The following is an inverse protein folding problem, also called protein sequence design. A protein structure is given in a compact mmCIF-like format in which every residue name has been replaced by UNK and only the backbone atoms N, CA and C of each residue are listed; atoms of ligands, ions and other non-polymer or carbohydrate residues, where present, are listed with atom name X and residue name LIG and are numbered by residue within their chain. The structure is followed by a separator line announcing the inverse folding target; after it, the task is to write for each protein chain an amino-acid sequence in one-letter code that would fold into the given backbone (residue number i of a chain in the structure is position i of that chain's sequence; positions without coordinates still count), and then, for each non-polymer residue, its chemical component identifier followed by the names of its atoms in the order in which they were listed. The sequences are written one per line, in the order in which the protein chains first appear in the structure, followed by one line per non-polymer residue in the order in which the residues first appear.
data_IF_411259714239
#
_entry.id   IF_411259714239
#
_cell.length_a   1.000
_cell.length_b   1.000
_cell.length_c   1.000
_cell.angle_alpha   90.00
_cell.angle_beta   90.00
_cell.angle_gamma   90.00
#
_symmetry.space_group_name_H-M   'P 1'
#
loop_
_entity.id
_entity.type
_entity.pdbx_description
1 polymer ?
#
# COMPACT_ATOMS: atom_id res chain seq x y z
N UNK A 1 -2.54 -0.26 -0.84
CA UNK A 1 -2.29 0.49 0.28
C UNK A 1 -2.58 0.82 1.26
N UNK A 2 -1.93 0.69 2.11
CA UNK A 2 -1.87 0.61 3.61
C UNK A 2 -1.57 2.17 4.29
N UNK A 3 -2.27 2.18 5.74
CA UNK A 3 -1.67 2.81 6.73
C UNK A 3 -0.61 2.67 7.30
N UNK A 4 -0.25 3.82 8.14
CA UNK A 4 1.19 3.78 8.60
C UNK A 4 1.87 2.47 9.80
N UNK A 5 1.04 1.73 9.92
CA UNK A 5 1.09 0.40 10.45
C UNK A 5 1.73 -0.70 9.39
N UNK A 6 1.40 -0.45 8.27
CA UNK A 6 1.19 -1.50 7.26
C UNK A 6 -0.32 -2.49 7.18
N UNK A 7 -1.18 -1.82 7.64
CA UNK A 7 -2.65 -2.60 7.72
C UNK A 7 -3.17 -2.36 5.84
N UNK A 8 -3.82 -3.11 5.23
CA UNK A 8 -4.53 -2.84 4.26
C UNK A 8 -5.60 -1.85 4.03
N UNK A 9 -5.55 -1.04 3.29
CA UNK A 9 -6.97 0.24 3.40
C UNK A 9 -7.89 -0.80 2.49
N UNK A 10 -7.09 -0.41 1.30
CA UNK A 10 -7.51 -0.69 0.03
C UNK A 10 -5.98 -1.46 -1.40
N UNK A 11 -6.83 -2.87 -2.14
CA UNK A 11 -6.01 -3.25 -2.70
C UNK A 11 -6.78 -3.36 -4.30
N UNK A 12 -5.84 -3.16 -5.11
CA UNK A 12 -5.97 -3.28 -7.02
C UNK A 12 -4.86 -4.29 -7.09
N UNK A 13 -5.53 -5.24 -8.46
CA UNK A 13 -4.87 -6.00 -9.27
C UNK A 13 -5.14 -5.25 -10.49
N UNK A 14 -4.02 -5.48 -11.29
CA UNK A 14 -4.46 -4.82 -12.71
C UNK A 14 -3.38 -5.74 -13.30
N UNK A 15 -3.99 -5.79 -14.59
CA UNK A 15 -3.05 -6.37 -15.86
C UNK A 15 -1.85 -5.79 -16.17
N UNK A 16 -0.98 -6.41 -16.50
CA UNK A 16 0.58 -5.92 -16.34
C UNK A 16 0.97 -4.49 -17.48
N UNK A 17 0.01 -4.52 -18.49
CA UNK A 17 -0.27 -3.62 -19.86
C UNK A 17 -0.81 -2.38 -19.26
N UNK A 18 -1.44 -2.01 -17.92
CA UNK A 18 -1.96 -1.11 -16.85
C UNK A 18 -0.82 0.19 -16.66
N UNK A 19 -0.57 1.17 -17.15
CA UNK A 19 0.59 1.98 -16.40
C UNK A 19 0.09 1.75 -14.74
N UNK A 20 1.24 2.36 -13.75
CA UNK A 20 0.75 2.19 -12.53
C UNK A 20 0.10 4.13 -11.96
N UNK A 21 0.42 4.82 -12.86
CA UNK A 21 -0.52 5.93 -12.49
C UNK A 21 -1.63 6.22 -12.60
N UNK A 22 -2.00 5.04 -13.70
CA UNK A 22 -4.07 4.93 -14.00
C UNK A 22 -4.37 4.01 -13.11
N UNK A 23 -3.61 2.55 -12.31
CA UNK A 23 -3.90 1.58 -12.10
C UNK A 23 -4.23 2.41 -10.34
N UNK A 24 -3.35 3.39 -10.11
CA UNK A 24 -3.73 4.22 -9.12
C UNK A 24 -4.58 5.41 -8.73
N UNK A 25 -4.61 5.91 -9.89
CA UNK A 25 -6.17 6.82 -10.09
C UNK A 25 -7.39 5.78 -9.54
N UNK A 26 -7.63 4.50 -9.99
CA UNK A 26 -8.81 3.66 -10.07
C UNK A 26 -8.16 3.35 -8.22
N UNK A 27 -7.05 3.02 -7.85
CA UNK A 27 -7.06 2.80 -6.53
C UNK A 27 -7.41 3.63 -5.22
N UNK A 28 -6.86 5.20 -5.67
CA UNK A 28 -7.19 6.02 -4.44
C UNK A 28 -8.86 6.35 -4.72
N UNK A 29 -9.26 6.69 -6.25
CA UNK A 29 -10.62 6.39 -6.09
C UNK A 29 -11.83 6.02 -5.20
N UNK A 30 -11.35 5.05 -5.29
CA UNK A 30 -11.54 3.05 -4.28
C UNK A 30 -11.23 4.17 -3.08
N UNK A 31 -9.87 4.45 -2.31
CA UNK A 31 -9.88 4.91 -1.06
C UNK A 31 -10.57 6.10 -0.62
N UNK A 32 -11.12 6.69 -1.41
CA UNK A 32 -11.39 8.43 -1.34
C UNK A 32 -12.90 7.97 -0.71
N UNK A 33 -13.71 6.98 -1.52
CA UNK A 33 -15.18 6.20 -1.09
C UNK A 33 -14.98 5.59 -0.19
N UNK A 34 -13.89 5.32 0.35
CA UNK A 34 -14.05 3.82 1.71
C UNK A 34 -13.85 4.80 2.42
N UNK A 35 -12.80 6.01 2.58
CA UNK A 35 -11.80 6.45 3.79
C UNK A 35 -12.28 8.15 3.36
N UNK A 36 -13.34 8.64 4.06
CA UNK A 36 -13.48 9.74 3.23
C UNK A 36 -12.66 11.27 4.52
N UNK A 37 -11.96 10.68 5.26
CA UNK A 37 -10.93 10.74 6.63
C UNK A 37 -9.69 11.12 6.50
N UNK A 38 -9.08 10.20 5.25
CA UNK A 38 -7.61 10.21 4.35
C UNK A 38 -7.69 11.17 3.78
N UNK A 39 -6.62 12.15 4.19
CA UNK A 39 -6.41 13.64 3.12
C UNK A 39 -4.68 13.77 2.75
N UNK A 40 -4.29 12.63 3.47
CA UNK A 40 -2.60 12.07 3.11
C UNK A 40 -2.21 11.05 2.38
N UNK A 41 -1.76 10.89 1.19
CA UNK A 41 -1.23 9.90 1.02
C UNK A 41 0.15 9.40 0.72
N UNK A 42 1.54 9.04 0.51
CA UNK A 42 2.75 8.59 0.04
C UNK A 42 2.85 8.12 -1.01
N UNK A 43 3.59 8.19 -2.00
CA UNK A 43 3.93 7.73 -3.24
C UNK A 43 5.25 7.44 -3.68
N UNK A 44 6.13 7.07 -4.02
CA UNK A 44 7.01 7.03 -5.03
C UNK A 44 7.51 7.81 -6.23
N UNK A 45 8.41 7.93 -6.84
CA UNK A 45 9.06 9.15 -8.00
C UNK A 45 8.18 8.33 -9.02
N UNK A 46 7.76 7.16 -8.84
CA UNK A 46 6.79 6.55 -10.63
C UNK A 46 5.35 7.39 -10.48
N UNK A 47 4.91 7.76 -9.70
CA UNK A 47 3.37 8.35 -9.76
C UNK A 47 3.66 10.14 -9.65
N UNK A 48 4.72 10.54 -9.94
CA UNK A 48 5.27 11.84 -10.12
C UNK A 48 4.14 12.11 -11.39
N UNK A 49 3.84 14.08 -11.52
CA UNK A 49 2.82 13.59 -12.96
C UNK A 49 1.36 14.85 -12.31
N UNK A 50 0.88 14.44 -13.54
CA UNK A 50 -0.68 14.99 -13.33
C UNK A 50 -1.08 14.20 -12.17
N UNK A 51 -1.24 13.05 -11.57
CA UNK A 51 -1.70 12.50 -10.95
C UNK A 51 -1.73 13.06 -9.87
N UNK A 52 -0.74 13.76 -9.04
CA UNK A 52 -0.73 14.73 -7.77
C UNK A 52 -2.11 15.61 -8.28
N UNK A 53 -1.50 16.27 -9.04
CA UNK A 53 -2.74 17.19 -9.45
C UNK A 53 -3.89 16.84 -9.33
N UNK A 54 -4.47 15.48 -9.94
CA UNK A 54 -6.02 15.70 -10.11
C UNK A 54 -6.04 14.88 -8.69
N UNK A 55 -5.18 14.14 -7.74
CA UNK A 55 -5.82 13.68 -6.20
C UNK A 55 -5.84 15.05 -5.91
N UNK A 56 -5.06 16.16 -5.62
CA UNK A 56 -5.90 17.35 -4.82
C UNK A 56 -7.06 18.10 -5.47
N UNK A 57 -7.18 18.30 -6.80
CA UNK A 57 -8.46 18.36 -7.52
C UNK A 57 -9.76 17.84 -7.51
N UNK A 58 -9.61 16.34 -7.57
CA UNK A 58 -10.82 15.51 -7.66
C UNK A 58 -11.16 14.91 -6.36
N UNK A 59 -10.25 14.53 -5.73
CA UNK A 59 -10.43 13.33 -4.90
C UNK A 59 -10.04 14.28 -3.22
N UNK A 60 -10.03 15.85 -3.37
CA UNK A 60 -9.26 16.44 -2.04
C UNK A 60 -8.11 15.73 -1.34
N UNK A 61 -7.40 14.93 -2.34
CA UNK A 61 -6.27 14.12 -1.32
C UNK A 61 -4.83 14.99 -1.76
N UNK A 62 -4.16 14.69 -0.58
CA UNK A 62 -2.90 15.17 -1.07
C UNK A 62 -1.68 14.22 -1.18
N UNK A 63 -1.18 13.97 -2.80
CA UNK A 63 -0.21 13.00 -2.54
C UNK A 63 1.44 13.40 -2.40
N UNK A 64 1.65 13.34 -1.53
CA UNK A 64 3.12 13.43 -1.49
C UNK A 64 4.07 11.76 -2.11
N UNK A 65 5.01 12.58 -3.02
CA UNK A 65 6.16 12.23 -3.56
C UNK A 65 7.39 11.99 -2.79
N UNK A 66 7.64 11.32 -2.26
CA UNK A 66 8.96 10.46 -1.69
C UNK A 66 9.94 10.35 -2.72
N UNK A 67 10.60 10.87 -2.69
CA UNK A 67 11.68 10.94 -4.00
C UNK A 67 13.24 10.40 -2.94
N UNK A 68 14.38 9.47 -3.67
CA UNK A 68 15.53 10.04 -3.09
C UNK A 68 16.15 10.48 -3.54
N UNK A 69 16.99 11.39 -2.53
CA UNK A 69 17.77 11.86 -3.05
C UNK A 69 18.87 12.07 -3.51
N UNK A 70 18.74 12.38 -5.41
CA UNK A 70 20.32 12.15 -5.95
C UNK A 70 21.61 12.48 -6.17
N UNK A 71 21.36 13.54 -5.22
CA UNK A 71 22.78 14.09 -4.58
C UNK A 71 23.38 13.33 -3.34
N UNK A 72 23.03 12.24 -2.99
CA UNK A 72 23.95 11.61 -1.78
C UNK A 72 24.07 10.25 -2.57
N UNK A 73 25.51 9.61 -2.16
CA UNK A 73 26.35 8.84 -2.81
C UNK A 73 26.54 7.74 -1.36
N UNK A 74 24.89 6.76 -1.35
CA UNK A 74 24.88 5.65 -0.46
C UNK A 74 23.95 5.21 -0.84
N UNK A 75 23.53 3.99 0.53
CA UNK A 75 21.96 3.75 0.74
C UNK A 75 20.96 4.96 1.43
N UNK A 76 20.35 5.67 1.38
CA UNK A 76 19.36 6.39 1.90
C UNK A 76 18.29 5.79 2.28
N UNK A 77 17.94 5.64 3.65
CA UNK A 77 16.23 5.37 4.49
C UNK A 77 15.38 6.23 3.77
N UNK A 78 14.37 5.96 2.79
CA UNK A 78 13.34 6.96 2.23
C UNK A 78 12.62 6.79 3.29
N UNK A 79 11.92 7.84 3.99
CA UNK A 79 10.91 7.77 4.88
C UNK A 79 9.63 7.42 4.86
N UNK A 80 9.10 6.43 5.82
CA UNK A 80 7.96 5.44 5.70
C UNK A 80 7.68 4.37 4.24
N UNK A 81 9.09 4.22 3.73
CA UNK A 81 8.98 3.09 2.22
C UNK A 81 9.04 1.95 3.29
N UNK A 82 9.82 1.60 4.35
CA UNK A 82 10.14 0.13 5.47
C UNK A 82 8.32 0.01 5.20
N UNK A 83 7.52 0.40 5.62
CA UNK A 83 5.56 0.18 5.95
C UNK A 83 5.20 -0.74 4.38
N UNK A 84 5.48 -0.17 3.87
CA UNK A 84 5.54 -0.58 2.98
C UNK A 84 5.89 -2.40 2.16
N UNK A 85 6.96 -2.25 2.14
CA UNK A 85 7.95 -2.95 2.25
C UNK A 85 7.98 -4.01 3.38
N UNK A 86 7.79 -3.97 4.56
CA UNK A 86 7.58 -4.89 5.71
C UNK A 86 5.88 -5.24 4.68
N UNK A 87 5.32 -4.78 4.63
CA UNK A 87 3.68 -5.11 4.43
C UNK A 87 3.63 -6.39 3.08
N UNK A 88 4.91 -5.88 1.94
CA UNK A 88 5.08 -7.40 1.64
C UNK A 88 5.82 -8.19 2.00
N UNK A 89 6.56 -8.17 2.91
CA UNK A 89 7.44 -9.30 3.52
C UNK A 89 6.19 -10.23 4.03
N UNK A 90 5.31 -9.39 4.96
CA UNK A 90 3.92 -10.15 5.57
C UNK A 90 3.10 -11.06 4.38
N UNK A 91 3.03 -10.28 3.40
CA UNK A 91 1.79 -10.87 2.39
C UNK A 91 2.56 -12.16 1.81
N UNK A 92 4.06 -12.01 1.55
CA UNK A 92 5.44 -13.46 1.39
C UNK A 92 5.07 -14.11 1.96
N UNK A 93 5.08 -14.01 3.56
CA UNK A 93 4.87 -15.54 4.32
C UNK A 93 3.33 -15.96 4.51
N UNK A 94 2.43 -15.59 3.20
CA UNK A 94 1.54 -16.44 2.84
C UNK A 94 1.81 -17.14 1.90
N UNK A 95 1.92 -18.62 1.64
CA UNK A 95 2.09 -19.54 0.66
C UNK A 95 1.62 -19.07 -0.45
N UNK A 96 0.45 -18.60 -0.91
CA UNK A 96 -0.36 -18.60 -1.80
C UNK A 96 0.45 -17.00 -2.96
N UNK A 97 0.70 -16.07 -1.32
CA UNK A 97 1.36 -15.24 -2.26
C UNK A 97 2.77 -14.98 -2.47
N UNK A 98 3.09 -16.45 -2.28
CA UNK A 98 4.80 -16.42 -2.31
C UNK A 98 5.00 -16.14 -3.99
N UNK A 99 4.26 -17.05 -4.73
CA UNK A 99 4.24 -17.16 -6.33
C UNK A 99 2.66 -16.32 -7.02
N UNK A 100 2.62 -15.80 -7.95
CA UNK A 100 1.49 -15.63 -8.64
C UNK A 100 1.28 -17.14 -9.26
N UNK A 101 -0.05 -17.33 -8.67
CA UNK A 101 -0.75 -18.72 -8.91
C UNK A 101 -1.91 -18.80 -9.26
N UNK A 102 -2.32 -17.00 -9.37
CA UNK A 102 -3.78 -16.09 -9.52
C UNK A 102 -4.05 -16.18 -10.88
N UNK A 103 -4.50 -16.46 -11.54
CA UNK A 103 -5.28 -16.52 -13.17
C UNK A 103 -6.38 -15.29 -13.41
N UNK A 104 -6.40 -14.61 -12.60
CA UNK A 104 -7.49 -13.30 -12.24
C UNK A 104 -7.41 -12.40 -11.44
N UNK A 105 -7.37 -11.31 -11.64
CA UNK A 105 -6.57 -10.26 -10.76
C UNK A 105 -8.06 -10.38 -9.65
N UNK A 106 -9.07 -10.38 -9.56
CA UNK A 106 -10.05 -10.49 -8.27
C UNK A 106 -9.81 -11.66 -7.02
N UNK A 107 -8.91 -12.86 -7.85
CA UNK A 107 -8.46 -14.23 -7.23
C UNK A 107 -7.56 -13.22 -6.19
N UNK A 108 -6.43 -12.64 -7.10
CA UNK A 108 -5.43 -12.35 -6.27
C UNK A 108 -5.86 -11.45 -5.22
N UNK A 109 -6.79 -10.54 -5.63
CA UNK A 109 -6.77 -9.66 -4.78
C UNK A 109 -7.66 -9.99 -3.08
N UNK A 110 -8.44 -11.20 -3.48
CA UNK A 110 -9.42 -11.76 -2.66
C UNK A 110 -7.88 -12.44 -1.76
N UNK A 111 -6.99 -13.06 -2.37
CA UNK A 111 -5.93 -13.80 -1.52
C UNK A 111 -5.26 -12.98 -0.75
N UNK A 112 -4.97 -11.69 -1.17
CA UNK A 112 -4.39 -10.30 -0.69
C UNK A 112 -5.67 -9.96 0.22
N UNK A 113 -6.53 -9.61 0.87
CA UNK A 113 -7.28 -9.53 1.89
C UNK A 113 -7.41 -10.73 2.61
N UNK A 114 -7.30 -11.90 2.39
CA UNK A 114 -7.64 -12.90 3.19
C UNK A 114 -6.42 -13.14 4.09
N UNK A 115 -5.19 -12.95 3.30
CA UNK A 115 -3.86 -12.74 4.53
C UNK A 115 -4.02 -11.80 5.16
N UNK A 116 -4.52 -10.56 4.76
CA UNK A 116 -4.10 -9.39 5.87
C UNK A 116 -5.27 -9.54 7.09
N UNK A 117 -6.26 -10.35 6.65
CA UNK A 117 -7.37 -10.49 7.82
C UNK A 117 -6.86 -11.29 8.68
N UNK A 118 -6.27 -12.31 8.38
CA UNK A 118 -5.47 -13.40 9.04
C UNK A 118 -4.60 -12.83 9.75
N UNK A 119 -3.83 -11.61 9.59
CA UNK A 119 -2.53 -11.10 10.30
C UNK A 119 -3.33 -10.03 11.06
N UNK A 120 -4.10 -9.63 10.78
CA UNK A 120 -4.96 -8.68 12.12
C UNK A 120 -5.32 -9.33 12.79
N UNK A 121 -6.09 -10.25 12.83
CA UNK A 121 -6.96 -11.82 13.59
C UNK A 121 -5.83 -11.92 14.76
N UNK A 122 -4.86 -12.34 14.10
CA UNK A 122 -3.59 -13.17 15.03
C UNK A 122 -3.14 -11.83 15.79
N UNK A 123 -3.16 -10.26 15.72
CA UNK A 123 -2.63 -9.36 16.16
C UNK A 123 -3.36 -9.16 17.37
N UNK A 124 -4.51 -9.08 17.16
CA UNK A 124 -5.93 -8.81 18.13
C UNK A 124 -5.98 -9.86 18.92
N UNK A 125 -5.86 -10.97 18.43
CA UNK A 125 -5.44 -12.35 19.72
C UNK A 125 -4.58 -12.58 20.50
N UNK A 126 -3.25 -11.63 19.98
CA UNK A 126 -1.97 -12.34 20.98
C UNK A 126 -2.39 -11.28 22.11
N UNK A 127 -2.10 -11.51 23.14
CA UNK A 127 -2.11 -11.42 24.55
C UNK A 127 -0.94 -10.31 24.44
N UNK A 128 -1.36 -9.37 25.52
CA UNK A 128 -0.56 -7.79 25.46
C UNK A 128 0.83 -8.73 26.27
N UNK A 129 1.50 -8.27 25.62
CA UNK A 129 2.80 -8.55 26.87
C UNK A 129 2.84 -7.74 28.16
N UNK A 130 2.48 -8.65 29.59
CA UNK A 130 2.91 -8.48 30.52
C UNK A 130 3.97 -7.02 30.38
N UNK A 131 4.01 -5.96 30.73
CA UNK A 131 4.84 -5.02 30.88
C UNK A 131 5.78 -5.38 32.23
N UNK A 132 7.02 -5.60 31.16
CA UNK A 132 8.28 -5.99 31.93
C UNK A 132 8.38 -4.68 32.41
N UNK A 133 8.20 -4.02 33.92
CA UNK A 133 8.52 -2.79 34.74
C UNK A 133 9.80 -3.51 35.98
#
# INVERSE_FOLDING_TARGET
MTDTLGLLLVVAVTAANIGDRDAAAGLLTRLRRLHRDIVLAWADGGYTGALVDWCRGELALTLEIVKRTDDITGFVVLPRRWVAERTFAWLMNSRRLARDYETLPASSEAVIRWSMVTRMSRRLARPRAAGRH
#
